data_IF_406900001058
#
_entry.id   IF_406900001058
#
_cell.length_a   1.000
_cell.length_b   1.000
_cell.length_c   1.000
_cell.angle_alpha   90.00
_cell.angle_beta   90.00
_cell.angle_gamma   90.00
#
_symmetry.space_group_name_H-M   'P 1'
#
loop_
_entity.id
_entity.type
_entity.pdbx_description
1 polymer ?
#
# COMPACT_ATOMS: atom_id res chain seq x y z
N UNK A 1 48.00 -32.62 1.62
CA UNK A 1 47.24 -32.19 2.41
C UNK A 1 45.56 -31.00 2.10
N UNK A 2 45.07 -31.25 2.09
CA UNK A 2 43.74 -30.04 1.58
C UNK A 2 42.70 -29.56 2.50
N UNK A 3 42.91 -28.22 2.19
CA UNK A 3 42.09 -27.62 3.69
C UNK A 3 40.66 -27.00 2.72
N UNK A 4 39.84 -27.83 3.29
CA UNK A 4 37.96 -27.36 3.01
C UNK A 4 37.54 -26.52 3.94
N UNK A 5 37.58 -25.29 3.50
CA UNK A 5 36.77 -23.90 4.04
C UNK A 5 35.62 -24.09 4.34
N UNK A 6 34.89 -24.83 5.25
CA UNK A 6 33.59 -24.46 5.60
C UNK A 6 33.41 -23.74 5.78
N UNK A 7 32.79 -22.74 4.65
CA UNK A 7 31.69 -21.62 4.64
C UNK A 7 30.67 -21.96 5.97
N UNK A 8 30.58 -21.08 6.78
CA UNK A 8 29.93 -20.56 7.75
C UNK A 8 28.50 -19.90 7.64
N UNK A 9 27.46 -20.61 7.55
CA UNK A 9 26.18 -20.34 7.30
C UNK A 9 25.65 -19.66 8.33
N UNK A 10 25.09 -18.83 8.82
CA UNK A 10 24.72 -18.12 10.00
C UNK A 10 23.68 -19.50 10.68
N UNK A 11 23.46 -19.31 11.92
CA UNK A 11 23.09 -20.49 12.90
C UNK A 11 21.44 -19.80 12.64
N UNK A 12 20.35 -21.13 12.02
CA UNK A 12 19.26 -20.91 11.84
C UNK A 12 18.54 -20.95 13.57
N UNK A 13 19.01 -20.23 14.41
CA UNK A 13 18.55 -19.22 15.60
C UNK A 13 17.62 -18.42 15.11
N UNK A 14 16.20 -19.49 15.67
CA UNK A 14 15.07 -18.97 14.92
C UNK A 14 14.37 -17.62 14.57
N UNK A 15 13.85 -17.58 13.45
CA UNK A 15 13.59 -15.87 12.93
C UNK A 15 12.46 -15.68 13.54
N UNK A 16 12.46 -14.50 14.67
CA UNK A 16 11.49 -14.71 14.86
C UNK A 16 10.23 -13.75 14.22
N UNK A 17 8.26 -14.24 14.54
CA UNK A 17 7.94 -13.70 13.69
C UNK A 17 7.77 -11.78 13.26
N UNK A 18 7.92 -11.71 12.39
CA UNK A 18 7.46 -10.15 12.01
C UNK A 18 6.54 -9.72 12.89
N UNK A 19 7.32 -8.49 13.77
CA UNK A 19 6.18 -7.82 14.78
C UNK A 19 6.44 -5.98 14.02
N UNK A 20 5.12 -5.80 14.27
CA UNK A 20 5.15 -4.67 13.68
C UNK A 20 4.73 -4.72 11.79
N UNK A 21 4.07 -5.58 11.39
CA UNK A 21 3.95 -5.45 10.18
C UNK A 21 3.16 -4.33 9.68
N UNK A 22 3.33 -3.67 8.60
CA UNK A 22 2.84 -2.59 7.78
C UNK A 22 2.54 -3.22 6.71
N UNK A 23 0.76 -3.31 5.97
CA UNK A 23 0.68 -3.07 5.16
C UNK A 23 0.71 -1.87 4.18
N UNK A 24 2.04 -1.78 3.47
CA UNK A 24 2.57 -0.83 2.68
C UNK A 24 1.90 -1.11 0.92
N UNK A 25 0.72 -0.43 0.69
CA UNK A 25 0.13 0.02 -0.59
C UNK A 25 0.67 1.16 -1.55
N UNK A 26 0.71 0.98 -2.52
CA UNK A 26 1.10 2.34 -3.76
C UNK A 26 -0.44 2.43 -4.16
N UNK A 27 -1.10 3.31 -3.97
CA UNK A 27 -2.20 3.72 -4.47
C UNK A 27 -1.32 4.61 -5.32
N UNK A 28 -1.96 4.69 -6.80
CA UNK A 28 -1.78 6.00 -7.46
C UNK A 28 -2.76 6.57 -8.16
N UNK A 29 -2.86 7.54 -8.64
CA UNK A 29 -3.75 8.05 -9.79
C UNK A 29 -3.28 8.32 -10.60
N UNK A 30 -4.12 7.95 -11.93
CA UNK A 30 -4.01 8.27 -13.34
C UNK A 30 -4.81 9.40 -14.24
N UNK A 31 -4.26 10.09 -14.53
CA UNK A 31 -4.43 11.75 -14.72
C UNK A 31 -5.34 11.55 -16.19
N UNK A 32 -4.94 10.54 -16.45
CA UNK A 32 -5.63 9.90 -18.26
C UNK A 32 -6.95 9.44 -18.00
N UNK A 33 -6.91 8.26 -17.07
CA UNK A 33 -8.26 7.59 -16.66
C UNK A 33 -8.75 8.16 -16.38
N UNK A 34 -8.23 9.08 -14.93
CA UNK A 34 -9.47 9.70 -13.89
C UNK A 34 -9.80 8.72 -13.10
N UNK A 35 -8.93 7.67 -12.57
CA UNK A 35 -9.47 6.36 -12.10
C UNK A 35 -8.01 6.30 -10.80
N UNK A 36 -8.35 5.81 -9.77
CA UNK A 36 -7.28 5.57 -8.56
C UNK A 36 -7.13 4.19 -9.11
N UNK A 37 -5.49 3.86 -9.12
CA UNK A 37 -4.84 2.34 -9.26
C UNK A 37 -4.22 1.99 -7.82
N UNK A 38 -4.37 0.66 -7.65
CA UNK A 38 -3.78 0.17 -6.41
C UNK A 38 -4.35 -0.16 -5.37
N UNK A 39 -5.67 0.89 -5.22
CA UNK A 39 -6.76 1.02 -4.22
C UNK A 39 -7.18 -1.10 -3.76
N UNK A 40 -6.69 -0.90 -2.00
CA UNK A 40 -7.00 -1.76 -1.47
C UNK A 40 -8.82 -2.26 -2.01
N UNK A 41 -9.24 -3.76 -1.70
CA UNK A 41 -10.53 -3.99 -2.05
C UNK A 41 -11.82 -3.25 -0.87
N UNK A 42 -11.11 -3.07 0.08
CA UNK A 42 -12.30 -1.92 1.00
C UNK A 42 -12.75 -1.12 0.95
N UNK A 43 -11.19 0.04 0.52
CA UNK A 43 -11.62 1.02 -0.12
C UNK A 43 -12.43 1.39 -1.66
N UNK A 44 -12.17 0.32 -2.43
CA UNK A 44 -13.07 0.83 -3.25
C UNK A 44 -14.69 -0.25 -3.37
N UNK A 45 -14.60 -1.07 -2.04
CA UNK A 45 -16.09 -0.51 -1.67
C UNK A 45 -16.68 0.36 -1.06
N UNK A 46 -15.76 0.91 -0.55
CA UNK A 46 -16.33 2.11 0.08
C UNK A 46 -16.47 3.30 -0.87
N UNK A 47 -15.42 3.37 -1.54
CA UNK A 47 -15.86 4.35 -3.25
C UNK A 47 -17.00 4.50 -3.65
N UNK A 48 -17.48 3.08 -3.70
CA UNK A 48 -18.44 2.42 -4.40
C UNK A 48 -19.60 2.73 -3.90
N UNK A 49 -19.66 2.09 -2.40
CA UNK A 49 -21.04 2.61 -1.21
C UNK A 49 -20.91 4.34 -1.62
N UNK A 50 -19.73 5.10 -1.38
CA UNK A 50 -20.18 6.49 -1.23
C UNK A 50 -20.56 7.18 -2.12
N UNK A 51 -20.83 6.82 -3.74
CA UNK A 51 -21.43 7.16 -4.97
C UNK A 51 -20.49 8.76 -4.97
N UNK A 52 -19.17 8.53 -4.84
CA UNK A 52 -18.47 9.61 -5.79
C UNK A 52 -18.55 8.67 -6.99
N UNK A 53 -18.05 10.02 -7.88
CA UNK A 53 -18.41 9.87 -9.13
C UNK A 53 -16.97 10.27 -9.64
N UNK A 54 -16.50 9.52 -11.04
CA UNK A 54 -15.18 9.53 -11.62
C UNK A 54 -14.68 11.16 -11.96
N UNK A 55 -15.56 12.15 -12.13
CA UNK A 55 -15.58 13.84 -12.16
C UNK A 55 -15.34 13.78 -11.10
N UNK A 56 -15.60 13.93 -9.89
CA UNK A 56 -15.25 14.14 -8.27
C UNK A 56 -14.01 13.82 -8.03
N UNK A 57 -13.27 12.31 -8.32
CA UNK A 57 -12.08 11.77 -8.28
C UNK A 57 -11.46 12.43 -9.03
N UNK A 58 -11.12 13.26 -10.01
CA UNK A 58 -10.95 13.87 -10.98
C UNK A 58 -10.30 15.61 -10.48
N UNK A 59 -11.57 15.83 -9.94
CA UNK A 59 -11.62 17.30 -9.70
C UNK A 59 -11.07 17.58 -8.06
N UNK A 60 -10.79 16.58 -7.22
CA UNK A 60 -9.46 17.03 -5.88
C UNK A 60 -9.62 15.21 -5.53
N UNK A 61 -7.93 14.85 -6.14
CA UNK A 61 -7.87 13.62 -5.94
C UNK A 61 -7.50 13.75 -4.84
N UNK A 62 -6.92 14.67 -4.16
CA UNK A 62 -6.09 14.84 -2.58
C UNK A 62 -7.43 14.41 -1.56
N UNK A 63 -8.47 15.41 -1.72
CA UNK A 63 -9.55 15.35 -0.76
C UNK A 63 -9.94 13.89 -0.76
N UNK A 64 -10.18 13.23 -1.60
CA UNK A 64 -10.57 12.04 -1.97
C UNK A 64 -9.74 10.61 -1.44
N UNK A 65 -8.67 11.07 -1.24
CA UNK A 65 -7.33 10.34 -0.64
C UNK A 65 -7.57 10.74 1.16
N UNK A 66 -7.30 11.69 1.23
CA UNK A 66 -7.77 12.10 2.70
C UNK A 66 -9.03 11.28 3.10
N UNK A 67 -9.86 11.72 2.75
CA UNK A 67 -11.37 11.03 2.99
C UNK A 67 -11.06 9.77 3.40
N UNK A 68 -10.72 8.95 2.72
CA UNK A 68 -10.54 7.41 2.82
C UNK A 68 -9.13 7.01 3.23
N UNK A 69 -8.57 7.74 4.05
CA UNK A 69 -7.68 7.83 5.13
C UNK A 69 -7.85 7.88 6.58
N UNK A 70 -9.08 8.92 6.52
CA UNK A 70 -9.55 8.91 7.89
C UNK A 70 -10.44 8.15 8.00
N UNK A 71 -10.96 7.23 7.20
CA UNK A 71 -12.07 6.14 7.41
C UNK A 71 -10.83 4.91 7.78
N UNK A 72 -10.14 4.86 6.99
CA UNK A 72 -8.78 3.51 7.38
C UNK A 72 -7.60 4.04 8.44
N UNK A 73 -7.42 3.80 9.77
CA UNK A 73 -6.65 4.24 10.58
C UNK A 73 -5.57 3.00 10.32
N UNK A 74 -5.81 1.88 9.49
CA UNK A 74 -4.97 0.69 9.75
C UNK A 74 -3.94 0.62 8.30
N UNK A 75 -3.69 1.54 7.23
CA UNK A 75 -2.82 1.35 6.49
C UNK A 75 -1.77 2.72 6.28
N UNK A 76 -0.16 2.39 6.10
CA UNK A 76 0.56 3.53 5.76
C UNK A 76 0.68 3.66 4.01
N UNK A 77 0.12 4.32 3.86
CA UNK A 77 -0.15 4.47 2.06
C UNK A 77 1.03 5.79 1.84
N UNK A 78 1.50 4.88 0.61
CA UNK A 78 3.12 5.48 -0.34
C UNK A 78 2.35 6.63 -0.86
N UNK A 79 1.75 7.74 -0.67
CA UNK A 79 1.39 8.31 -2.06
C UNK A 79 2.66 9.46 -3.26
N UNK A 80 2.76 8.86 -4.45
CA UNK A 80 3.64 9.31 -4.80
C UNK A 80 3.40 10.17 -6.15
N UNK A 81 3.38 11.83 -5.58
CA UNK A 81 2.92 12.92 -6.11
C UNK A 81 4.04 13.18 -7.57
N UNK A 82 4.10 12.54 -8.57
CA UNK A 82 4.69 13.07 -10.05
C UNK A 82 3.90 14.26 -10.34
#
# INVERSE_FOLDING_TARGET
MIILTKKKRSPLIGIATPTNFVHQVHVGFDPLTGIFTGLPKEWKQLLDASNISKEEMSKNPQVIFLFILIYNNNYFIIYNKT
#
